data_IF_057630051913
#
_entry.id   IF_057630051913
#
_cell.length_a   1.000
_cell.length_b   1.000
_cell.length_c   1.000
_cell.angle_alpha   90.00
_cell.angle_beta   90.00
_cell.angle_gamma   90.00
#
_symmetry.space_group_name_H-M   'P 1'
#
loop_
_entity.id
_entity.type
_entity.pdbx_description
1 polymer ?
#
# COMPACT_ATOMS: atom_id res chain seq x y z
N UNK A 1 -4.56 -7.26 -7.05
CA UNK A 1 -5.30 -7.72 -8.11
C UNK A 1 -5.97 -6.55 -8.83
N UNK A 2 -6.83 -6.26 -9.82
CA UNK A 2 -7.26 -5.18 -10.90
C UNK A 2 -8.35 -4.21 -10.26
N UNK A 3 -8.99 -5.24 -9.57
CA UNK A 3 -9.68 -4.98 -8.27
C UNK A 3 -10.08 -5.57 -7.26
N UNK A 4 -10.12 -4.78 -6.37
CA UNK A 4 -9.70 -5.29 -5.06
C UNK A 4 -10.88 -4.84 -3.71
N UNK A 5 -11.51 -5.96 -3.22
CA UNK A 5 -11.07 -7.13 -3.12
C UNK A 5 -11.83 -7.96 -4.62
N UNK A 6 -11.28 -9.33 -4.48
CA UNK A 6 -11.64 -10.10 -5.79
C UNK A 6 -12.99 -10.81 -5.20
N UNK A 7 -14.01 -11.34 -5.94
CA UNK A 7 -15.28 -11.69 -5.70
C UNK A 7 -15.02 -13.24 -5.28
N UNK A 8 -15.83 -13.61 -4.30
CA UNK A 8 -15.62 -15.19 -4.11
C UNK A 8 -15.78 -16.66 -5.04
N UNK A 9 -16.32 -15.85 -5.99
CA UNK A 9 -16.33 -17.10 -7.55
C UNK A 9 -15.42 -16.58 -8.27
N UNK A 10 -14.55 -15.82 -7.82
CA UNK A 10 -12.86 -15.60 -8.97
C UNK A 10 -11.78 -16.80 -9.21
N UNK A 11 -12.23 -16.89 -10.61
CA UNK A 11 -11.88 -18.51 -11.18
C UNK A 11 -9.93 -18.65 -10.13
N UNK A 12 -9.58 -17.58 -9.97
CA UNK A 12 -8.08 -17.96 -9.52
C UNK A 12 -8.01 -18.68 -7.98
N UNK A 13 -9.36 -17.97 -7.04
CA UNK A 13 -9.33 -19.02 -5.73
C UNK A 13 -9.31 -20.42 -5.97
N UNK A 14 -9.93 -21.02 -6.95
CA UNK A 14 -9.89 -22.43 -7.18
C UNK A 14 -8.63 -23.50 -7.99
N UNK A 15 -7.50 -22.82 -8.37
CA UNK A 15 -6.37 -22.86 -9.12
C UNK A 15 -5.69 -23.64 -7.76
N UNK A 16 -5.23 -25.05 -7.72
CA UNK A 16 -4.42 -25.51 -6.86
C UNK A 16 -3.14 -25.53 -6.38
N UNK A 17 -2.65 -24.60 -7.70
CA UNK A 17 -0.97 -24.01 -8.13
C UNK A 17 -0.84 -22.59 -7.49
N UNK A 18 -1.94 -22.00 -7.37
CA UNK A 18 -1.88 -20.52 -7.42
C UNK A 18 -2.10 -20.29 -5.41
N UNK A 19 -1.17 -19.12 -4.84
CA UNK A 19 -0.96 -19.03 -3.41
C UNK A 19 -1.43 -17.32 -3.75
N UNK A 20 -2.47 -16.66 -3.11
CA UNK A 20 -3.18 -15.29 -3.38
C UNK A 20 -2.98 -14.60 -2.20
N UNK A 21 -2.55 -13.33 -2.45
CA UNK A 21 -2.26 -12.24 -0.86
C UNK A 21 -3.27 -11.11 -1.44
N UNK A 22 -4.05 -10.82 0.05
CA UNK A 22 -4.60 -9.78 0.20
C UNK A 22 -4.22 -8.56 0.10
N UNK A 23 -3.20 -8.02 -0.56
CA UNK A 23 -2.61 -6.88 -0.82
C UNK A 23 -1.59 -6.66 1.04
N UNK A 24 -0.92 -7.98 1.31
CA UNK A 24 -0.30 -7.69 2.14
C UNK A 24 1.71 -7.53 2.45
N UNK A 25 1.67 -7.01 1.07
CA UNK A 25 3.14 -7.13 1.33
C UNK A 25 4.32 -6.18 1.87
N UNK A 26 3.28 -4.93 2.42
CA UNK A 26 3.45 -4.21 3.43
C UNK A 26 3.32 -4.06 5.00
N UNK A 27 2.34 -4.86 4.66
CA UNK A 27 1.82 -4.90 6.45
C UNK A 27 2.59 -5.65 7.25
N UNK A 28 4.22 -5.50 7.48
CA UNK A 28 4.54 -4.99 8.81
C UNK A 28 4.48 -4.15 9.65
N UNK A 29 3.96 -4.26 10.82
CA UNK A 29 4.17 -3.02 12.28
C UNK A 29 5.37 -2.06 11.50
N UNK A 30 6.43 -2.04 11.63
CA UNK A 30 7.34 -1.43 11.80
C UNK A 30 7.01 -0.69 10.23
N UNK A 31 7.19 -1.37 9.54
CA UNK A 31 7.03 -0.85 7.85
C UNK A 31 5.72 0.18 7.85
N UNK A 32 4.72 -0.17 8.72
CA UNK A 32 3.43 0.61 8.06
C UNK A 32 3.34 1.43 8.73
N UNK A 33 3.96 1.76 10.00
CA UNK A 33 4.46 2.90 11.07
C UNK A 33 5.29 3.77 10.53
N UNK A 34 6.20 3.27 10.12
CA UNK A 34 7.17 4.38 9.07
C UNK A 34 6.66 4.89 7.86
N UNK A 35 6.27 3.84 7.16
CA UNK A 35 5.27 4.59 6.11
C UNK A 35 4.21 5.68 6.51
N UNK A 36 3.49 5.62 7.50
CA UNK A 36 2.62 6.85 7.80
C UNK A 36 3.21 7.76 8.37
N UNK A 37 4.18 7.59 9.53
CA UNK A 37 5.14 9.02 9.31
C UNK A 37 5.89 9.58 8.73
N UNK A 38 6.18 8.99 7.22
CA UNK A 38 6.50 9.48 6.15
C UNK A 38 5.40 10.26 5.55
N UNK A 39 3.99 9.55 5.56
CA UNK A 39 3.10 10.30 4.66
C UNK A 39 2.72 11.83 5.67
N UNK A 40 2.71 11.80 6.73
CA UNK A 40 2.53 12.81 7.55
C UNK A 40 4.01 14.02 7.54
N UNK A 41 4.81 13.41 7.63
CA UNK A 41 6.03 14.62 7.53
C UNK A 41 6.45 15.23 5.93
N UNK A 42 5.99 14.58 4.79
CA UNK A 42 5.59 15.04 3.53
C UNK A 42 3.93 15.95 3.51
N UNK A 43 3.06 15.55 3.96
CA UNK A 43 2.06 16.82 3.94
C UNK A 43 2.25 17.96 4.69
N UNK A 44 3.07 17.92 6.45
CA UNK A 44 3.37 19.02 7.11
C UNK A 44 4.30 19.45 6.37
N UNK A 45 5.79 18.99 5.56
CA UNK A 45 6.34 19.81 4.72
C UNK A 45 5.78 20.69 3.48
N UNK A 46 4.65 20.07 2.94
CA UNK A 46 4.13 20.91 1.64
C UNK A 46 2.91 22.07 2.20
N UNK A 47 2.36 21.75 3.31
CA UNK A 47 1.36 22.92 3.33
C UNK A 47 2.60 23.85 4.60
N UNK A 48 3.87 24.18 4.89
CA UNK A 48 4.29 24.53 5.51
C UNK A 48 5.47 25.65 4.42
N UNK A 49 5.20 25.08 3.29
CA UNK A 49 5.57 25.89 1.53
C UNK A 49 6.99 25.36 1.45
N UNK A 50 7.17 24.51 1.94
CA UNK A 50 8.22 23.59 1.42
C UNK A 50 8.36 22.25 0.94
N UNK A 51 9.86 22.39 0.19
CA UNK A 51 9.45 21.12 -0.95
C UNK A 51 9.87 19.66 -0.14
N UNK A 52 8.93 18.81 -0.11
CA UNK A 52 9.33 17.62 0.14
C UNK A 52 10.33 16.61 -0.54
N UNK A 53 11.57 15.96 -0.10
CA UNK A 53 12.12 15.27 -0.90
C UNK A 53 11.58 13.87 -1.75
N UNK A 54 10.81 13.84 -1.24
CA UNK A 54 9.55 12.51 -2.02
C UNK A 54 8.31 12.61 -3.03
N UNK A 55 8.72 13.78 -3.52
CA UNK A 55 7.37 14.29 -4.81
C UNK A 55 7.85 13.70 -5.93
N UNK A 56 6.58 12.82 -5.85
CA UNK A 56 6.21 11.78 -7.73
C UNK A 56 6.48 12.58 -8.34
N UNK A 57 6.99 12.55 -9.60
CA UNK A 57 6.95 13.36 -10.67
C UNK A 57 6.33 12.52 -11.91
#
# INVERSE_FOLDING_TARGET
FEREPIGPDHPLLALPNVVLTPHIGSASIATRVRMATLAAENLVTVLSGRATPHVVR
#
